data_IF_946785655783
#
_entry.id   IF_946785655783
#
_cell.length_a   1.000
_cell.length_b   1.000
_cell.length_c   1.000
_cell.angle_alpha   90.00
_cell.angle_beta   90.00
_cell.angle_gamma   90.00
#
_symmetry.space_group_name_H-M   'P 1'
#
loop_
_entity.id
_entity.type
_entity.pdbx_description
1 polymer ?
#
# COMPACT_ATOMS: atom_id res chain seq x y z
N UNK A 1 29.21 -45.33 -30.18
CA UNK A 1 28.86 -44.07 -30.32
C UNK A 1 27.38 -44.05 -30.04
N UNK A 2 27.41 -43.06 -28.81
CA UNK A 2 26.84 -42.32 -27.55
C UNK A 2 26.24 -41.07 -28.02
N UNK A 3 25.18 -40.42 -28.56
CA UNK A 3 24.90 -39.29 -28.87
C UNK A 3 24.29 -38.49 -27.88
N UNK A 4 25.19 -37.92 -27.29
CA UNK A 4 25.33 -36.77 -26.02
C UNK A 4 24.16 -35.69 -26.55
N UNK A 5 22.70 -35.41 -26.32
CA UNK A 5 21.79 -34.64 -26.64
C UNK A 5 22.11 -33.85 -25.62
N UNK A 6 22.87 -32.46 -25.94
CA UNK A 6 22.87 -31.44 -25.22
C UNK A 6 21.33 -30.48 -24.95
N UNK A 7 20.55 -30.46 -24.22
CA UNK A 7 19.39 -30.18 -24.31
C UNK A 7 19.47 -28.57 -23.48
N UNK A 8 19.93 -27.81 -24.48
CA UNK A 8 19.93 -26.28 -23.66
C UNK A 8 18.62 -25.94 -23.41
N UNK A 9 18.89 -25.93 -21.64
CA UNK A 9 17.50 -25.67 -21.10
C UNK A 9 17.55 -23.74 -21.47
N UNK A 10 16.48 -23.99 -21.95
CA UNK A 10 16.40 -22.33 -21.76
C UNK A 10 15.73 -21.81 -20.38
N UNK A 11 16.27 -21.58 -19.81
CA UNK A 11 15.97 -20.57 -18.59
C UNK A 11 14.73 -19.84 -19.14
N UNK A 12 13.68 -20.25 -18.59
CA UNK A 12 12.37 -19.60 -18.92
C UNK A 12 12.54 -18.15 -17.86
N UNK A 13 13.34 -17.40 -17.54
CA UNK A 13 13.16 -16.17 -16.92
C UNK A 13 11.87 -15.64 -16.49
N UNK A 14 11.40 -16.37 -15.66
CA UNK A 14 9.60 -15.89 -15.20
C UNK A 14 9.60 -14.03 -15.41
N UNK A 15 8.27 -14.14 -15.48
CA UNK A 15 8.01 -12.53 -15.67
C UNK A 15 7.80 -12.13 -13.93
N UNK A 16 7.81 -10.87 -13.70
CA UNK A 16 7.76 -10.32 -12.54
C UNK A 16 6.31 -10.28 -12.66
N UNK A 17 6.06 -10.38 -11.10
CA UNK A 17 4.51 -9.77 -10.59
C UNK A 17 4.49 -8.92 -9.63
N UNK A 18 3.38 -8.78 -10.02
CA UNK A 18 3.18 -7.29 -8.50
C UNK A 18 1.93 -7.93 -8.04
N UNK A 19 1.74 -7.48 -6.46
CA UNK A 19 1.37 -7.81 -5.51
C UNK A 19 0.89 -6.91 -4.18
N UNK A 20 -0.40 -6.28 -4.09
CA UNK A 20 -0.72 -5.62 -3.59
C UNK A 20 -0.30 -5.55 -1.89
N UNK A 21 -0.10 -4.73 -1.16
CA UNK A 21 0.00 -4.86 0.13
C UNK A 21 -0.62 -3.66 0.72
N UNK A 22 -1.45 -4.42 2.01
CA UNK A 22 -2.09 -2.91 2.60
C UNK A 22 -1.58 -3.42 4.50
N UNK A 23 -1.14 -2.30 4.95
CA UNK A 23 -0.71 -2.53 6.39
C UNK A 23 -1.26 -1.61 7.35
N UNK A 24 -2.31 -1.97 8.44
CA UNK A 24 -2.89 -1.18 9.57
C UNK A 24 -1.68 -1.13 10.59
N UNK A 25 -1.56 0.05 11.33
CA UNK A 25 -0.61 0.14 12.24
C UNK A 25 -2.14 0.33 13.62
N UNK A 26 -1.52 0.08 15.01
CA UNK A 26 -2.17 0.38 16.10
C UNK A 26 -3.52 1.46 15.97
N UNK A 27 -2.64 2.73 15.27
CA UNK A 27 -3.27 4.20 15.19
C UNK A 27 -4.15 4.00 14.18
N UNK A 28 -4.44 2.91 13.66
CA UNK A 28 -5.45 2.97 12.38
C UNK A 28 -5.11 3.58 10.84
N UNK A 29 -3.74 3.97 11.11
CA UNK A 29 -3.03 4.50 9.87
C UNK A 29 -2.68 3.35 8.49
N UNK A 30 -2.98 3.66 7.77
CA UNK A 30 -3.06 2.52 6.43
C UNK A 30 -1.86 2.80 5.39
N UNK A 31 -1.05 2.23 5.14
CA UNK A 31 -0.08 1.88 3.88
C UNK A 31 -0.55 1.13 2.92
N UNK A 32 0.15 1.58 1.98
CA UNK A 32 -0.37 0.42 0.65
C UNK A 32 0.96 0.62 -0.20
N UNK A 33 0.89 -0.10 -0.45
CA UNK A 33 1.94 -0.90 -2.00
C UNK A 33 2.15 -1.18 -2.24
N UNK A 34 1.96 -1.07 -4.10
CA UNK A 34 2.36 -1.95 -4.99
C UNK A 34 3.89 -2.48 -4.76
N UNK A 35 3.96 -3.73 -4.95
CA UNK A 35 5.23 -4.47 -4.60
C UNK A 35 5.56 -5.49 -6.00
N UNK A 36 6.62 -4.71 -6.86
CA UNK A 36 7.00 -6.09 -7.73
C UNK A 36 8.60 -7.33 -7.58
N UNK A 37 8.15 -8.16 -7.70
CA UNK A 37 8.70 -9.59 -7.17
C UNK A 37 9.40 -10.24 -8.46
N UNK A 38 10.54 -10.88 -8.75
CA UNK A 38 10.91 -11.42 -9.49
C UNK A 38 11.77 -12.11 -9.77
N UNK A 39 12.11 -13.38 -8.62
CA UNK A 39 11.91 -14.51 -7.88
C UNK A 39 10.38 -15.49 -8.00
N UNK A 40 11.13 -16.92 -8.38
CA UNK A 40 10.33 -17.94 -8.74
C UNK A 40 9.50 -18.15 -7.55
N UNK A 41 8.16 -18.53 -7.26
CA UNK A 41 7.10 -19.14 -6.51
C UNK A 41 7.33 -18.03 -5.15
N UNK A 42 7.32 -16.41 -4.81
CA UNK A 42 7.47 -15.75 -3.95
C UNK A 42 6.32 -16.19 -3.01
N UNK A 43 6.80 -15.94 -1.35
CA UNK A 43 5.89 -15.73 -0.47
C UNK A 43 5.72 -14.65 -0.22
N UNK A 44 3.88 -14.46 0.83
CA UNK A 44 3.77 -13.14 1.31
C UNK A 44 5.30 -12.45 2.65
N UNK A 45 6.64 -13.47 2.78
CA UNK A 45 7.61 -12.86 3.29
C UNK A 45 8.27 -11.93 2.01
N UNK A 46 8.84 -12.99 1.31
CA UNK A 46 9.04 -11.61 0.34
C UNK A 46 8.97 -10.66 -0.16
N UNK A 47 6.96 -10.12 -0.07
CA UNK A 47 5.96 -9.37 -0.49
C UNK A 47 6.67 -7.41 0.78
N UNK A 48 7.17 -8.22 2.06
CA UNK A 48 7.51 -7.29 3.01
C UNK A 48 9.15 -7.22 2.96
N UNK A 49 9.28 -8.00 2.38
CA UNK A 49 11.41 -7.95 2.11
C UNK A 49 11.34 -7.06 1.00
N UNK A 50 10.72 -7.06 -0.16
CA UNK A 50 10.41 -6.17 -1.29
C UNK A 50 9.93 -4.97 -1.00
N UNK A 51 8.95 -5.00 -0.48
CA UNK A 51 8.39 -3.55 0.08
C UNK A 51 9.44 -2.43 0.71
N UNK A 52 10.42 -3.45 1.21
CA UNK A 52 11.06 -2.40 2.43
C UNK A 52 10.48 -1.28 3.30
N UNK A 53 8.82 -2.13 4.32
CA UNK A 53 8.51 -1.65 5.26
C UNK A 53 9.47 -1.94 6.71
N UNK A 54 10.66 -1.80 6.91
CA UNK A 54 11.34 -2.36 8.23
C UNK A 54 10.89 -3.75 8.88
N UNK A 55 10.40 -4.74 8.06
CA UNK A 55 9.83 -5.63 9.04
C UNK A 55 10.94 -6.53 9.45
N UNK A 56 10.17 -6.93 10.52
CA UNK A 56 11.07 -7.95 11.65
C UNK A 56 10.08 -9.22 11.90
N UNK A 57 10.74 -10.20 11.59
CA UNK A 57 10.36 -11.40 11.77
C UNK A 57 10.82 -12.82 12.55
N UNK A 58 10.25 -13.79 12.70
CA UNK A 58 11.17 -14.73 13.61
C UNK A 58 10.42 -16.00 13.05
N UNK A 59 11.33 -16.93 13.11
CA UNK A 59 10.78 -18.60 12.67
C UNK A 59 10.03 -19.16 13.07
N UNK A 60 8.76 -19.77 12.92
CA UNK A 60 8.06 -20.44 13.75
C UNK A 60 7.78 -21.98 12.68
N UNK A 61 6.91 -22.55 13.72
CA UNK A 61 6.36 -23.68 12.96
C UNK A 61 5.55 -23.91 11.98
N UNK A 62 5.03 -22.13 11.22
CA UNK A 62 3.81 -22.10 10.74
C UNK A 62 4.44 -21.31 9.53
N UNK A 63 5.84 -21.30 9.54
CA UNK A 63 6.13 -20.36 8.53
C UNK A 63 7.01 -18.97 9.28
N UNK A 64 7.65 -18.02 8.66
CA UNK A 64 7.98 -16.84 9.61
C UNK A 64 6.81 -16.09 9.98
N UNK A 65 6.70 -15.74 11.29
CA UNK A 65 5.98 -14.83 12.06
C UNK A 65 6.14 -13.82 11.99
N UNK A 66 5.81 -12.45 11.35
CA UNK A 66 5.83 -11.32 12.10
C UNK A 66 6.10 -10.71 13.04
N UNK A 67 6.79 -9.95 13.76
CA UNK A 67 7.05 -9.30 15.19
C UNK A 67 6.73 -7.94 14.79
N UNK A 68 7.48 -7.02 14.00
CA UNK A 68 6.92 -5.80 13.65
C UNK A 68 7.11 -5.05 12.32
N UNK A 69 6.62 -4.08 11.94
CA UNK A 69 6.79 -3.59 10.88
C UNK A 69 6.48 -2.25 11.00
N UNK A 70 7.68 -1.31 10.50
CA UNK A 70 7.88 0.27 10.20
C UNK A 70 7.56 0.60 12.02
N UNK A 71 8.30 0.12 12.63
CA UNK A 71 8.52 0.24 14.64
C UNK A 71 7.42 -0.12 14.86
N UNK A 72 6.36 -1.05 14.68
CA UNK A 72 5.59 -0.73 15.20
C UNK A 72 5.25 -2.64 15.76
N UNK A 73 5.53 -3.16 17.08
CA UNK A 73 5.00 -4.64 16.71
C UNK A 73 6.03 -4.68 18.48
N UNK A 74 6.72 -5.93 18.11
CA UNK A 74 7.15 -6.72 18.90
C UNK A 74 8.99 -7.21 18.69
N UNK A 75 10.32 -7.28 19.76
CA UNK A 75 11.51 -7.21 19.21
C UNK A 75 11.05 -9.23 18.39
N UNK A 76 11.90 -9.38 17.86
CA UNK A 76 12.27 -10.74 16.87
C UNK A 76 12.31 -11.90 17.52
N UNK A 77 12.55 -11.87 18.87
CA UNK A 77 12.65 -12.66 19.86
C UNK A 77 11.37 -12.83 20.74
N UNK A 78 10.49 -12.11 20.94
CA UNK A 78 8.87 -12.48 21.38
C UNK A 78 8.14 -11.55 20.56
N UNK A 79 7.52 -12.37 19.24
CA UNK A 79 6.53 -11.87 18.43
C UNK A 79 5.28 -11.65 19.34
N UNK A 80 5.31 -12.22 20.39
CA UNK A 80 3.93 -12.87 21.19
C UNK A 80 4.47 -11.66 22.12
N UNK A 81 5.24 -10.47 22.50
CA UNK A 81 5.05 -9.75 23.47
C UNK A 81 3.93 -8.84 23.97
N UNK A 82 3.14 -8.73 23.28
CA UNK A 82 1.88 -7.73 23.48
C UNK A 82 0.83 -8.80 23.48
N UNK A 83 0.91 -9.99 23.12
CA UNK A 83 -0.33 -10.87 23.32
C UNK A 83 -0.21 -11.74 24.84
N UNK A 84 1.21 -12.20 25.26
CA UNK A 84 1.39 -12.80 26.01
C UNK A 84 1.32 -11.96 27.29
N UNK A 85 1.51 -10.52 27.12
CA UNK A 85 1.37 -9.60 28.15
C UNK A 85 -0.35 -9.34 28.88
N UNK A 86 -1.25 -9.74 28.05
CA UNK A 86 -2.58 -9.51 28.45
C UNK A 86 -3.43 -8.58 27.59
N UNK A 87 -2.94 -7.88 26.70
CA UNK A 87 -3.27 -6.58 25.30
C UNK A 87 -3.73 -7.42 24.54
N UNK A 88 -3.21 -8.71 24.16
CA UNK A 88 -3.79 -9.42 23.11
C UNK A 88 -3.86 -9.08 21.52
N UNK A 89 -2.26 -8.37 21.72
CA UNK A 89 -1.93 -7.86 20.44
C UNK A 89 -0.52 -8.29 19.64
N UNK A 90 -1.21 -8.58 18.21
CA UNK A 90 0.03 -8.85 17.62
C UNK A 90 -0.15 -8.29 15.84
N UNK A 91 0.39 -8.85 15.03
CA UNK A 91 0.77 -8.50 13.73
C UNK A 91 -0.37 -9.95 13.35
N UNK A 92 -1.44 -9.64 12.57
CA UNK A 92 -2.38 -10.66 11.99
C UNK A 92 -2.31 -10.86 10.74
N UNK A 93 -2.12 -11.98 9.91
CA UNK A 93 -1.99 -11.86 8.45
C UNK A 93 -3.83 -12.72 7.68
N UNK A 94 -3.63 -11.39 6.61
CA UNK A 94 -4.82 -11.67 5.78
C UNK A 94 -4.16 -11.92 4.34
N UNK A 95 -5.25 -12.74 3.73
CA UNK A 95 -5.30 -12.58 2.58
C UNK A 95 -6.96 -12.48 1.59
N UNK A 96 -6.27 -10.98 0.84
CA UNK A 96 -7.77 -10.57 0.04
C UNK A 96 -8.07 -11.75 -1.28
N UNK A 97 -9.33 -12.77 -1.09
CA UNK A 97 -9.56 -13.72 -2.32
C UNK A 97 -11.11 -13.45 -2.68
N UNK A 98 -11.20 -13.07 -3.70
CA UNK A 98 -12.89 -13.11 -4.20
C UNK A 98 -13.50 -11.59 -3.15
N UNK A 99 -12.53 -10.41 -3.39
CA UNK A 99 -12.84 -9.25 -2.81
C UNK A 99 -13.55 -9.58 -1.23
N UNK A 100 -12.85 -10.69 -0.46
CA UNK A 100 -13.05 -10.99 0.90
C UNK A 100 -11.92 -11.16 1.73
N UNK A 101 -11.53 -10.65 2.93
CA UNK A 101 -10.08 -11.00 3.87
C UNK A 101 -10.67 -12.21 4.33
N UNK A 102 -9.07 -12.86 4.41
CA UNK A 102 -9.06 -14.39 4.72
C UNK A 102 -7.93 -14.57 5.63
N UNK A 103 -7.89 -14.89 6.91
CA UNK A 103 -7.21 -14.77 8.02
C UNK A 103 -6.03 -16.50 7.49
N UNK A 104 -5.19 -16.47 7.63
CA UNK A 104 -3.92 -16.53 7.27
C UNK A 104 -3.54 -17.63 8.67
N UNK A 105 -3.78 -18.79 8.43
CA UNK A 105 -3.30 -19.86 9.75
C UNK A 105 -1.69 -20.42 9.06
N UNK A 106 -1.36 -19.32 8.67
CA UNK A 106 0.37 -19.92 7.99
C UNK A 106 0.73 -18.72 8.52
N UNK A 107 2.75 -18.25 8.39
CA UNK A 107 3.50 -17.09 8.50
C UNK A 107 3.64 -17.11 7.11
N UNK A 108 4.05 -15.66 7.07
CA UNK A 108 4.23 -15.15 5.89
C UNK A 108 5.09 -15.90 4.47
N UNK A 109 6.28 -16.82 5.06
CA UNK A 109 7.01 -17.82 4.14
C UNK A 109 6.79 -18.69 3.76
N UNK A 110 5.32 -19.39 4.25
CA UNK A 110 4.37 -20.40 3.66
C UNK A 110 3.59 -20.14 3.28
N UNK A 111 3.31 -18.88 2.61
CA UNK A 111 2.07 -18.62 2.27
C UNK A 111 2.36 -17.89 0.37
N UNK A 112 2.32 -18.48 -0.46
CA UNK A 112 2.72 -18.22 -2.43
C UNK A 112 1.50 -17.30 -2.15
N UNK A 113 2.26 -16.27 -3.19
CA UNK A 113 1.71 -15.05 -4.16
C UNK A 113 2.09 -15.43 -5.47
N UNK A 114 0.93 -14.69 -5.65
CA UNK A 114 0.79 -14.31 -7.55
C UNK A 114 0.45 -13.07 -7.86
N UNK A 115 0.57 -12.90 -8.86
CA UNK A 115 -0.13 -11.83 -9.97
C UNK A 115 -1.15 -11.08 -9.50
N UNK A 116 -1.30 -9.96 -8.95
CA UNK A 116 -2.47 -9.57 -8.61
C UNK A 116 -3.20 -9.88 -7.31
N UNK A 117 -2.26 -10.47 -6.17
CA UNK A 117 -2.39 -10.89 -5.03
C UNK A 117 -2.84 -9.82 -4.10
N UNK A 118 -3.41 -9.71 -3.30
CA UNK A 118 -3.32 -8.65 -1.97
C UNK A 118 -3.47 -9.22 -0.80
N UNK A 119 -2.00 -8.78 -0.04
CA UNK A 119 -1.63 -9.03 1.35
C UNK A 119 -1.72 -7.90 2.24
N UNK A 120 -2.58 -8.75 3.25
CA UNK A 120 -3.15 -7.93 4.17
C UNK A 120 -2.35 -7.72 6.08
N UNK A 121 -1.99 -6.69 6.20
CA UNK A 121 -1.58 -6.93 7.83
C UNK A 121 -2.07 -5.94 8.56
N UNK A 122 -2.85 -6.62 9.87
CA UNK A 122 -3.01 -5.48 10.81
C UNK A 122 -2.41 -5.91 12.42
N UNK A 123 -1.75 -4.46 12.85
CA UNK A 123 -1.16 -4.75 14.11
C UNK A 123 -2.90 -4.48 15.30
N UNK A 124 -3.22 -5.80 15.67
CA UNK A 124 -4.55 -5.98 16.60
C UNK A 124 -4.99 -6.96 17.33
N UNK A 125 -5.98 -7.34 17.86
CA UNK A 125 -6.28 -8.55 18.47
C UNK A 125 -6.74 -9.65 17.55
N UNK A 126 -6.29 -9.50 15.93
CA UNK A 126 -7.00 -10.62 15.06
C UNK A 126 -8.16 -10.71 15.13
N UNK A 127 -9.03 -10.41 15.43
CA UNK A 127 -10.53 -10.76 14.52
C UNK A 127 -11.22 -9.48 13.68
N UNK A 128 -10.12 -8.53 13.47
CA UNK A 128 -10.68 -7.53 12.86
C UNK A 128 -9.96 -7.52 11.62
N UNK A 129 -9.95 -7.96 10.00
CA UNK A 129 -8.98 -7.44 9.00
C UNK A 129 -7.97 -6.08 8.67
N UNK A 130 -7.31 -5.29 8.16
CA UNK A 130 -7.29 -4.17 7.29
C UNK A 130 -7.77 -3.65 6.82
N UNK A 131 -8.08 -2.50 6.20
CA UNK A 131 -9.36 -2.00 5.40
C UNK A 131 -9.39 -2.71 4.30
N UNK A 132 -10.25 -2.87 3.24
CA UNK A 132 -9.92 -3.67 2.19
C UNK A 132 -9.94 -2.51 0.63
N UNK A 133 -8.74 -3.10 0.45
CA UNK A 133 -8.24 -1.89 -1.27
C UNK A 133 -7.69 -3.11 -2.10
N UNK A 134 -8.46 -3.09 -3.01
CA UNK A 134 -8.53 -4.08 -3.88
C UNK A 134 -6.72 -3.92 -4.85
N UNK A 135 -6.58 -5.09 -5.34
CA UNK A 135 -5.07 -4.48 -6.42
C UNK A 135 -5.19 -3.48 -7.32
N UNK A 136 -6.13 -3.38 -8.19
CA UNK A 136 -5.87 -2.32 -8.79
C UNK A 136 -6.23 -1.27 -8.13
N UNK A 137 -6.36 -0.51 -7.45
CA UNK A 137 -6.35 0.77 -6.50
C UNK A 137 -4.83 0.61 -6.32
N UNK A 138 -4.61 -0.29 -5.71
CA UNK A 138 -3.20 -0.31 -4.80
C UNK A 138 -1.63 -0.50 -6.02
N UNK A 139 -2.09 -1.01 -7.14
CA UNK A 139 -1.14 -1.13 -8.38
C UNK A 139 -1.73 -0.24 -9.61
N UNK A 140 -2.92 0.94 -9.31
CA UNK A 140 -3.06 1.70 -10.28
C UNK A 140 -1.88 2.54 -10.90
N UNK A 141 -1.60 2.80 -12.35
CA UNK A 141 -0.59 3.20 -12.72
C UNK A 141 -0.59 5.02 -12.42
N UNK A 142 -0.04 5.47 -11.95
CA UNK A 142 -0.02 7.08 -11.48
C UNK A 142 -0.44 7.61 -12.87
N UNK A 143 -1.81 8.49 -12.73
CA UNK A 143 -1.91 9.30 -13.41
C UNK A 143 -0.61 10.25 -14.24
N UNK A 144 -0.61 9.67 -15.85
CA UNK A 144 0.50 10.58 -16.60
C UNK A 144 0.13 11.84 -16.17
N UNK A 145 1.13 12.83 -15.35
CA UNK A 145 0.14 14.47 -15.76
C UNK A 145 0.66 14.91 -16.57
N UNK A 146 -0.35 15.14 -17.32
CA UNK A 146 -0.55 15.54 -19.13
C UNK A 146 -0.38 16.80 -18.44
N UNK A 147 0.75 18.16 -18.68
CA UNK A 147 0.79 19.25 -18.63
C UNK A 147 -0.12 19.38 -19.86
N UNK A 148 -1.50 20.03 -19.74
CA UNK A 148 -2.34 20.55 -20.09
C UNK A 148 -1.22 22.38 -20.75
N UNK A 149 -0.76 22.71 -21.69
CA UNK A 149 -0.74 23.91 -21.49
C UNK A 149 -1.82 25.05 -21.73
N UNK A 150 -2.13 25.10 -20.89
CA UNK A 150 -3.51 26.06 -20.69
C UNK A 150 -3.01 27.48 -21.53
N UNK A 151 -3.96 28.13 -22.35
CA UNK A 151 -3.90 29.30 -23.47
C UNK A 151 -3.73 30.30 -22.76
N UNK A 152 -2.47 31.03 -22.11
CA UNK A 152 -2.49 32.14 -21.82
C UNK A 152 -3.73 33.01 -21.87
N UNK A 153 -4.39 32.96 -20.83
CA UNK A 153 -5.82 34.22 -20.91
C UNK A 153 -5.38 35.28 -21.38
N UNK A 154 -5.47 36.16 -22.70
CA UNK A 154 -5.15 37.67 -22.56
C UNK A 154 -6.20 38.47 -21.70
N UNK A 155 -5.98 38.26 -20.35
CA UNK A 155 -6.87 39.65 -19.17
C UNK A 155 -6.98 40.66 -20.06
N UNK A 156 -8.01 40.91 -20.58
CA UNK A 156 -9.02 42.63 -21.01
C UNK A 156 -9.12 42.85 -19.82
N UNK A 157 -8.28 43.93 -19.28
CA UNK A 157 -8.73 45.33 -18.45
C UNK A 157 -9.93 45.32 -18.92
N UNK A 158 -11.91 45.77 -18.15
CA UNK A 158 -12.86 46.39 -18.62
C UNK A 158 -12.68 47.18 -17.40
N UNK A 159 -12.66 48.50 -18.18
CA UNK A 159 -12.82 50.40 -17.52
C UNK A 159 -14.20 50.15 -17.30
N UNK A 160 -14.05 50.19 -15.57
CA UNK A 160 -15.53 50.64 -15.15
C UNK A 160 -15.96 51.90 -15.10
N UNK A 161 -16.66 52.76 -15.59
CA UNK A 161 -17.00 53.88 -15.95
C UNK A 161 -17.82 54.56 -14.05
N UNK A 162 -16.85 54.99 -13.37
CA UNK A 162 -17.58 55.89 -11.93
C UNK A 162 -18.32 56.60 -12.57
N UNK A 163 -19.77 56.72 -11.78
CA UNK A 163 -20.76 57.03 -12.11
C UNK A 163 -20.31 59.19 -11.34
N UNK A 164 -20.49 60.07 -12.14
CA UNK A 164 -20.51 61.58 -11.68
C UNK A 164 -21.46 61.94 -10.70
N UNK A 165 -20.84 62.68 -9.47
CA UNK A 165 -21.47 62.94 -8.46
C UNK A 165 -22.49 64.25 -8.93
N UNK A 166 -23.86 64.27 -8.43
CA UNK A 166 -24.56 65.21 -8.14
C UNK A 166 -24.43 65.90 -6.89
N UNK A 167 -23.74 67.42 -7.09
CA UNK A 167 -23.87 68.32 -5.96
C UNK A 167 -25.13 69.00 -5.91
N UNK A 168 -25.40 68.66 -4.77
CA UNK A 168 -26.88 69.50 -4.06
C UNK A 168 -26.28 70.74 -3.24
N UNK A 169 -26.64 71.98 -3.86
CA UNK A 169 -26.97 73.34 -2.91
C UNK A 169 -28.04 73.23 -2.49
N UNK A 170 -27.23 73.90 -0.73
CA UNK A 170 -28.24 74.35 0.25
C UNK A 170 -28.12 75.73 0.18
N UNK A 171 -29.98 75.94 0.31
CA UNK A 171 -30.51 77.50 0.44
C UNK A 171 -30.63 77.61 1.98
N UNK A 172 -29.93 78.70 2.04
CA UNK A 172 -30.46 78.87 3.66
C UNK A 172 -31.24 80.17 3.66
N UNK A 173 -32.20 80.74 4.62
CA UNK A 173 -33.76 81.32 4.76
C UNK A 173 -32.75 82.56 5.61
N UNK A 174 -33.65 83.70 5.38
CA UNK A 174 -33.43 84.90 5.94
C UNK A 174 -33.41 85.41 7.55
#
# INVERSE_FOLDING_TARGET
MFIIFLLTQATQAQSPIQVGLVVQSAEGNVMTKCVTLNQTNPSGWEVLVAANVDVKGSPSGMGMAVCAIAGVGCPPEDCWCKFNSGENLYWSYWHLKEGRWVYSNLGASNYPVSQGDVEGWIWGQGQTPPPLVPFEQICAPSPTATFTLAPMHTTTFTQTRTPSATSTQTVAPS
#
